data_IF_427203645984
#
_entry.id   IF_427203645984
#
_cell.length_a   1.000
_cell.length_b   1.000
_cell.length_c   1.000
_cell.angle_alpha   90.00
_cell.angle_beta   90.00
_cell.angle_gamma   90.00
#
_symmetry.space_group_name_H-M   'P 1'
#
loop_
_entity.id
_entity.type
_entity.pdbx_description
1 polymer ?
#
# COMPACT_ATOMS: atom_id res chain seq x y z
N UNK A 1 13.11 -13.05 20.05
CA UNK A 1 11.25 -13.72 19.05
C UNK A 1 11.71 -13.17 17.88
N UNK A 2 11.93 -13.61 16.57
CA UNK A 2 11.94 -12.80 15.16
C UNK A 2 10.61 -12.44 14.81
N UNK A 3 10.87 -10.88 14.61
CA UNK A 3 9.38 -10.57 14.41
C UNK A 3 9.30 -10.99 13.09
N UNK A 4 8.20 -12.24 12.79
CA UNK A 4 7.58 -12.54 11.28
C UNK A 4 7.12 -11.64 10.61
N UNK A 5 7.69 -10.69 9.55
CA UNK A 5 7.14 -10.23 8.59
C UNK A 5 5.30 -10.23 8.43
N UNK A 6 4.93 -9.11 9.13
CA UNK A 6 3.34 -9.29 9.28
C UNK A 6 2.69 -9.29 8.11
N UNK A 7 2.28 -10.60 7.47
CA UNK A 7 2.24 -10.97 5.71
C UNK A 7 0.35 -10.40 5.87
N UNK A 8 -0.21 -10.21 6.78
CA UNK A 8 -1.26 -9.54 7.09
C UNK A 8 -1.45 -7.81 6.52
N UNK A 9 -0.35 -7.39 6.79
CA UNK A 9 -0.16 -5.99 5.67
C UNK A 9 -0.91 -6.06 4.61
N UNK A 10 0.02 -6.60 3.66
CA UNK A 10 -0.55 -6.64 2.25
C UNK A 10 -1.85 -7.03 1.53
N UNK A 11 -2.31 -8.16 2.90
CA UNK A 11 -3.85 -8.20 2.76
C UNK A 11 -5.13 -7.47 2.91
N UNK A 12 -4.17 -6.65 4.34
CA UNK A 12 -5.17 -5.75 4.68
C UNK A 12 -5.35 -4.11 3.70
N UNK A 13 -3.98 -4.00 3.16
CA UNK A 13 -3.80 -2.81 1.97
C UNK A 13 -5.02 -3.43 1.10
N UNK A 14 -4.75 -4.29 0.33
CA UNK A 14 -5.41 -5.07 -0.68
C UNK A 14 -7.08 -4.68 -0.62
N UNK A 15 -7.40 -4.84 0.33
CA UNK A 15 -8.83 -4.32 1.14
C UNK A 15 -9.25 -3.03 0.88
N UNK A 16 -7.78 -1.95 0.86
CA UNK A 16 -8.24 -0.49 0.96
C UNK A 16 -8.30 -0.22 -0.75
N UNK A 17 -7.07 -0.63 -1.03
CA UNK A 17 -7.34 -0.88 -2.38
C UNK A 17 -8.61 -1.17 -3.54
N UNK A 18 -9.49 -1.90 -2.32
CA UNK A 18 -10.74 -1.91 -3.31
C UNK A 18 -11.61 -0.89 -4.07
N UNK A 19 -11.79 -0.84 -5.68
CA UNK A 19 -12.20 0.39 -6.01
C UNK A 19 -11.13 1.28 -7.06
N UNK A 20 -10.47 0.97 -6.92
CA UNK A 20 -8.58 1.13 -7.71
C UNK A 20 -8.65 0.86 -8.50
N UNK A 21 -9.10 2.09 -9.94
CA UNK A 21 -9.37 1.57 -11.13
C UNK A 21 -8.00 1.52 -11.74
N UNK A 22 -6.77 0.43 -13.02
CA UNK A 22 -5.89 1.32 -13.33
C UNK A 22 -5.80 1.10 -14.98
N UNK A 23 -5.21 2.28 -15.09
CA UNK A 23 -3.94 3.38 -14.56
C UNK A 23 -4.49 4.46 -13.95
N UNK A 24 -3.20 3.91 -13.20
CA UNK A 24 -3.69 5.00 -11.89
C UNK A 24 -2.35 6.06 -11.18
N UNK A 25 -2.22 6.77 -11.46
CA UNK A 25 -0.67 7.76 -10.20
C UNK A 25 -1.14 7.54 -8.97
N UNK A 26 0.12 7.52 -7.84
CA UNK A 26 0.50 7.00 -6.91
C UNK A 26 -0.23 8.69 -5.97
N UNK A 27 -0.59 9.59 -6.69
CA UNK A 27 -1.42 10.53 -5.75
C UNK A 27 -2.64 10.70 -6.28
N UNK A 28 -2.97 9.74 -7.46
CA UNK A 28 -4.73 9.60 -7.38
C UNK A 28 -4.85 8.51 -6.75
N UNK A 29 -4.25 7.66 -5.87
CA UNK A 29 -4.53 6.27 -4.86
C UNK A 29 -4.27 7.05 -3.66
N UNK A 30 -3.39 8.18 -3.11
CA UNK A 30 -3.62 8.72 -2.51
C UNK A 30 -4.76 9.62 -1.88
N UNK A 31 -5.48 10.29 -2.91
CA UNK A 31 -6.26 11.40 -3.02
C UNK A 31 -7.69 10.07 -2.49
N UNK A 32 -7.79 8.99 -3.13
CA UNK A 32 -8.84 8.36 -2.78
C UNK A 32 -8.59 7.72 -1.42
N UNK A 33 -7.55 7.18 -1.26
CA UNK A 33 -7.61 5.96 0.04
C UNK A 33 -6.54 6.70 0.91
N UNK A 34 -5.31 7.88 1.09
CA UNK A 34 -4.71 7.45 1.37
C UNK A 34 -4.28 7.79 2.72
N UNK A 35 -5.43 8.25 3.26
CA UNK A 35 -5.90 8.76 4.93
C UNK A 35 -6.55 7.38 5.49
N UNK A 36 -6.63 6.48 4.39
CA UNK A 36 -7.52 4.86 5.06
C UNK A 36 -6.25 3.86 5.99
N UNK A 37 -6.84 3.48 7.01
CA UNK A 37 -5.52 3.14 8.34
C UNK A 37 -5.24 1.73 7.87
N UNK A 38 -4.00 1.18 7.69
CA UNK A 38 -4.02 -0.57 7.72
C UNK A 38 -2.96 -0.64 9.00
N UNK A 39 -3.32 -2.29 9.69
CA UNK A 39 -2.56 -2.62 10.42
C UNK A 39 -1.40 -3.27 9.81
N UNK A 40 0.08 -2.83 10.08
CA UNK A 40 1.18 -3.07 9.56
C UNK A 40 1.78 -4.07 11.04
N UNK A 41 1.54 -4.30 11.99
CA UNK A 41 1.64 -4.98 13.14
C UNK A 41 0.26 -5.47 13.95
N UNK A 42 0.78 -5.80 14.84
CA UNK A 42 -0.06 -6.57 16.11
C UNK A 42 -0.29 -5.21 17.14
N UNK A 43 -0.07 -4.18 16.74
CA UNK A 43 -0.29 -2.88 17.86
C UNK A 43 0.21 -1.68 16.65
N UNK A 44 1.02 -1.68 15.80
CA UNK A 44 0.59 -0.09 15.02
C UNK A 44 -0.26 -0.18 13.88
N UNK A 45 -0.45 0.79 13.84
CA UNK A 45 -1.34 1.60 12.62
C UNK A 45 -0.46 2.49 11.53
N UNK A 46 -0.89 2.26 10.46
CA UNK A 46 0.01 3.04 8.87
C UNK A 46 -1.08 3.71 8.34
N UNK A 47 -1.12 4.89 7.90
CA UNK A 47 -1.96 5.51 6.63
C UNK A 47 -1.32 4.85 5.25
N UNK A 48 -2.21 4.80 4.44
CA UNK A 48 -1.76 4.60 3.42
C UNK A 48 -0.91 5.14 2.69
N UNK A 49 -1.42 6.48 2.94
CA UNK A 49 -0.19 7.32 2.07
C UNK A 49 1.27 7.45 2.87
N UNK A 50 1.48 6.96 4.39
CA UNK A 50 2.84 6.72 4.82
C UNK A 50 3.21 5.10 4.62
N UNK A 51 3.01 4.34 4.11
CA UNK A 51 2.88 3.33 3.66
C UNK A 51 3.29 3.28 2.17
N UNK A 52 2.89 3.99 1.43
CA UNK A 52 3.62 4.49 -0.04
C UNK A 52 4.39 5.38 -0.27
N UNK A 53 5.18 6.24 0.84
CA UNK A 53 6.17 7.14 1.27
C UNK A 53 7.19 6.78 0.34
N UNK A 54 7.92 5.43 0.65
CA UNK A 54 8.68 5.22 -0.17
C UNK A 54 8.91 4.69 -1.70
N UNK A 55 7.74 4.13 -1.96
CA UNK A 55 7.76 4.13 -3.03
C UNK A 55 7.82 4.99 -3.98
N UNK A 56 9.20 4.79 -5.15
CA UNK A 56 9.29 6.17 -5.83
C UNK A 56 8.54 6.45 -7.60
N UNK A 57 7.74 5.03 -7.39
CA UNK A 57 7.44 4.36 -8.94
C UNK A 57 5.60 6.18 -8.63
N UNK A 58 5.31 6.90 -9.77
CA UNK A 58 4.34 7.84 -9.54
C UNK A 58 2.98 6.79 -10.16
N UNK A 59 3.42 5.89 -11.15
CA UNK A 59 2.73 5.93 -12.33
C UNK A 59 2.38 4.12 -12.44
N UNK A 60 1.18 3.39 -12.32
CA UNK A 60 0.96 2.23 -11.99
C UNK A 60 0.09 1.76 -13.51
N UNK A 61 0.55 1.09 -14.33
CA UNK A 61 -1.06 0.59 -15.51
C UNK A 61 -1.89 -0.73 -14.83
N UNK A 62 -0.92 -0.81 -13.86
CA UNK A 62 -2.12 -2.91 -13.31
C UNK A 62 -1.95 -2.28 -12.10
N UNK A 63 -2.54 -3.70 -10.91
CA UNK A 63 -2.71 -3.54 -9.48
C UNK A 63 -1.17 -4.69 -9.08
N UNK A 64 -0.59 -5.34 -10.76
CA UNK A 64 1.08 -6.33 -10.51
C UNK A 64 2.08 -5.23 -10.24
N UNK A 65 1.86 -4.39 -11.01
CA UNK A 65 3.03 -3.13 -11.00
C UNK A 65 2.97 -2.44 -9.80
N UNK A 66 1.76 -2.04 -9.51
CA UNK A 66 1.71 -1.38 -7.88
C UNK A 66 2.27 -2.04 -6.91
N UNK A 67 1.96 -3.81 -6.84
CA UNK A 67 2.51 -4.53 -6.31
C UNK A 67 4.11 -5.04 -6.34
N UNK A 68 4.40 -4.68 -7.29
CA UNK A 68 5.43 -4.90 -7.71
C UNK A 68 6.29 -3.97 -6.82
N UNK A 69 6.51 -2.51 -7.22
CA UNK A 69 6.53 -1.68 -6.56
C UNK A 69 6.82 -1.26 -5.32
N UNK A 70 5.48 -1.67 -4.45
CA UNK A 70 5.54 -1.51 -3.16
C UNK A 70 6.46 -2.72 -2.40
N UNK A 71 6.43 -3.87 -2.97
CA UNK A 71 7.04 -4.81 -2.32
C UNK A 71 8.85 -4.80 -2.29
N UNK A 72 9.35 -3.90 -3.79
CA UNK A 72 10.22 -3.28 -4.09
C UNK A 72 10.76 -2.36 -3.08
N UNK A 73 9.80 -1.84 -2.41
CA UNK A 73 10.57 -0.10 -1.59
C UNK A 73 10.51 -0.58 -0.24
N UNK A 74 9.81 -1.92 0.49
CA UNK A 74 10.28 -2.51 1.73
C UNK A 74 11.70 -3.09 2.43
#
# INVERSE_FOLDING_TARGET
MEERPFKGMIHLLHKRMNGITYPATKQEIIEQIGAERVKVDAVTEMTVQEILEPVKMEQYECAAQFYCALLGSL
#
